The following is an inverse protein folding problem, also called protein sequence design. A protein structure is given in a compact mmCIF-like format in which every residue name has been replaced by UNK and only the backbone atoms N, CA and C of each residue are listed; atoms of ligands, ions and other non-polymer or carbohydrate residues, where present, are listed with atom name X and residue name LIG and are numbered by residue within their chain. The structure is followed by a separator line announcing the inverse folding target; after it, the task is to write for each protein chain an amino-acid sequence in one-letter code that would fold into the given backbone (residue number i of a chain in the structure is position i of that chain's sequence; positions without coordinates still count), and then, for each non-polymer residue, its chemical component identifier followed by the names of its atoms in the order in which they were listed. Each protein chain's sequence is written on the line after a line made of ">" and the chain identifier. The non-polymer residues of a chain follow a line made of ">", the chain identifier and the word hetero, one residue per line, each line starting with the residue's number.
data_IF_878365886187
#
_entry.id   IF_878365886187
#
_cell.length_a   1.000
_cell.length_b   1.000
_cell.length_c   1.000
_cell.angle_alpha   90.00
_cell.angle_beta   90.00
_cell.angle_gamma   90.00
#
_symmetry.space_group_name_H-M   'P 1'
#
loop_
_entity.id
_entity.type
_entity.pdbx_description
1 polymer ?
#
# COMPACT_ATOMS: atom_id res chain seq x y z
N UNK A 1 37.96 37.25 64.66
CA UNK A 1 36.74 35.72 64.86
C UNK A 1 35.88 35.79 63.51
N UNK A 2 35.94 34.97 62.88
CA UNK A 2 35.70 34.11 61.36
C UNK A 2 33.96 33.94 61.71
N UNK A 3 33.22 34.85 60.55
CA UNK A 3 31.96 34.74 60.68
C UNK A 3 31.14 33.61 59.85
N UNK A 4 30.43 33.17 60.62
CA UNK A 4 29.61 31.81 60.07
C UNK A 4 29.03 31.76 59.03
N UNK A 5 29.21 30.74 58.54
CA UNK A 5 29.13 29.86 57.69
C UNK A 5 27.72 29.52 56.90
N UNK A 6 26.98 30.19 55.96
CA UNK A 6 25.49 29.68 55.94
C UNK A 6 25.59 29.23 54.21
N UNK A 7 25.53 27.57 54.54
CA UNK A 7 25.26 26.36 53.74
C UNK A 7 23.42 26.94 53.37
N UNK A 8 23.63 26.17 51.96
CA UNK A 8 21.87 25.96 51.28
C UNK A 8 21.80 25.18 51.95
N UNK A 9 20.13 25.17 52.53
CA UNK A 9 19.50 23.95 53.27
C UNK A 9 19.11 22.56 51.99
N UNK A 10 18.83 21.73 52.74
CA UNK A 10 18.86 20.05 52.00
C UNK A 10 17.89 20.07 51.23
N UNK A 11 17.80 19.58 49.92
CA UNK A 11 16.26 19.69 49.35
C UNK A 11 15.87 18.58 49.94
N UNK A 12 14.22 18.42 50.43
CA UNK A 12 13.59 17.73 50.85
C UNK A 12 13.05 16.66 49.53
N UNK A 13 13.34 15.27 50.03
CA UNK A 13 13.13 14.27 49.18
C UNK A 13 11.56 14.04 48.93
N UNK A 14 11.03 13.84 48.04
CA UNK A 14 9.54 13.59 47.94
C UNK A 14 9.28 12.17 48.48
N UNK A 15 7.73 11.94 49.77
CA UNK A 15 8.02 11.13 50.32
C UNK A 15 6.99 9.78 49.13
N UNK A 16 7.89 8.74 49.85
CA UNK A 16 7.36 7.97 48.85
C UNK A 16 5.31 7.42 48.41
N UNK A 17 4.88 7.39 47.41
CA UNK A 17 3.16 7.24 47.04
C UNK A 17 3.11 5.41 47.62
N UNK A 18 2.32 5.97 48.40
CA UNK A 18 1.32 4.27 48.67
C UNK A 18 0.82 3.51 48.08
N UNK A 19 1.58 2.24 47.65
CA UNK A 19 1.19 1.51 46.84
C UNK A 19 0.06 0.60 47.08
N UNK A 20 -1.22 1.25 46.04
CA UNK A 20 -2.23 1.18 46.01
C UNK A 20 -2.77 -0.85 45.48
N UNK A 21 -2.73 -1.12 46.93
CA UNK A 21 -3.58 -2.88 47.07
C UNK A 21 -4.58 -3.07 46.46
N UNK A 22 -4.43 -4.26 45.57
CA UNK A 22 -5.18 -5.66 45.58
C UNK A 22 -5.62 -6.03 44.06
N UNK A 23 -5.53 -7.67 43.90
CA UNK A 23 -5.72 -7.64 42.46
C UNK A 23 -7.18 -8.47 42.35
N UNK A 24 -8.17 -8.14 41.31
CA UNK A 24 -9.28 -8.34 41.31
C UNK A 24 -10.00 -9.91 41.07
N UNK A 25 -10.69 -10.18 42.21
CA UNK A 25 -10.61 -11.87 41.73
C UNK A 25 -11.19 -12.48 40.33
N UNK A 26 -10.65 -12.95 39.56
CA UNK A 26 -10.95 -13.75 38.41
C UNK A 26 -12.17 -14.32 38.60
N UNK A 27 -12.74 -13.98 37.37
CA UNK A 27 -14.47 -14.53 36.97
C UNK A 27 -14.29 -15.88 36.79
N UNK A 28 -15.28 -16.78 37.55
CA UNK A 28 -15.32 -18.09 37.60
C UNK A 28 -15.74 -18.73 35.80
N UNK A 29 -15.10 -19.93 35.50
CA UNK A 29 -14.86 -20.75 34.48
C UNK A 29 -16.48 -20.81 33.95
N UNK A 30 -16.51 -20.13 32.94
CA UNK A 30 -17.72 -20.22 31.64
C UNK A 30 -17.70 -21.73 31.42
N UNK A 31 -19.35 -22.16 31.64
CA UNK A 31 -19.74 -23.38 30.74
C UNK A 31 -18.98 -23.49 29.74
N UNK A 32 -18.58 -24.93 29.69
CA UNK A 32 -18.22 -25.54 28.45
C UNK A 32 -19.25 -25.71 26.99
N UNK A 33 -18.53 -24.79 25.93
CA UNK A 33 -19.21 -24.48 24.97
C UNK A 33 -19.95 -26.30 24.58
N UNK A 34 -21.35 -26.02 23.85
CA UNK A 34 -21.96 -27.00 23.08
C UNK A 34 -21.21 -27.83 22.08
N UNK A 35 -20.66 -28.59 22.03
CA UNK A 35 -20.62 -29.56 20.68
C UNK A 35 -20.67 -29.52 19.38
N UNK A 36 -20.11 -29.00 18.57
CA UNK A 36 -20.75 -28.65 17.20
C UNK A 36 -20.94 -29.55 16.33
N UNK A 37 -22.35 -28.96 15.57
CA UNK A 37 -23.18 -29.86 15.19
C UNK A 37 -22.14 -30.79 14.15
N UNK A 38 -22.64 -31.65 13.83
CA UNK A 38 -22.10 -32.78 13.03
C UNK A 38 -22.51 -32.07 11.81
N UNK A 39 -20.76 -32.28 10.67
CA UNK A 39 -20.73 -31.90 9.70
C UNK A 39 -21.77 -32.27 8.53
N UNK A 40 -22.77 -31.58 7.79
CA UNK A 40 -23.42 -31.91 6.88
C UNK A 40 -22.63 -32.31 5.74
N UNK A 41 -22.83 -33.67 4.95
CA UNK A 41 -21.93 -34.29 3.67
C UNK A 41 -22.18 -32.72 3.01
N UNK A 42 -20.91 -33.24 2.73
CA UNK A 42 -20.36 -32.22 1.12
C UNK A 42 -21.17 -32.64 0.02
N UNK A 43 -21.72 -31.92 -0.50
CA UNK A 43 -22.67 -32.52 -2.23
C UNK A 43 -21.28 -31.94 -2.68
N UNK A 44 -20.91 -33.31 -4.09
CA UNK A 44 -20.04 -32.92 -5.04
C UNK A 44 -20.30 -31.93 -6.04
N UNK A 45 -19.56 -31.30 -6.52
CA UNK A 45 -20.08 -30.35 -7.26
C UNK A 45 -20.40 -30.73 -8.74
N UNK A 46 -21.31 -30.16 -9.51
CA UNK A 46 -21.74 -31.00 -11.14
C UNK A 46 -20.26 -31.14 -12.25
N UNK A 47 -20.67 -31.53 -13.03
CA UNK A 47 -19.36 -32.15 -14.00
C UNK A 47 -19.39 -30.89 -14.73
N UNK A 48 -17.91 -30.77 -14.84
CA UNK A 48 -17.64 -29.54 -15.69
C UNK A 48 -17.94 -29.84 -17.25
N UNK A 49 -18.43 -28.52 -17.61
CA UNK A 49 -19.14 -28.54 -18.93
C UNK A 49 -17.52 -28.76 -19.76
N UNK A 50 -17.95 -29.20 -21.24
CA UNK A 50 -16.76 -29.84 -21.83
C UNK A 50 -16.12 -28.51 -22.52
N UNK A 51 -14.44 -28.04 -22.99
CA UNK A 51 -14.05 -27.07 -23.79
C UNK A 51 -14.91 -27.07 -25.13
N UNK A 52 -15.69 -25.56 -25.46
CA UNK A 52 -15.84 -26.06 -27.07
C UNK A 52 -14.64 -25.48 -27.79
N UNK A 53 -14.33 -26.42 -28.94
CA UNK A 53 -12.97 -26.33 -29.75
C UNK A 53 -13.01 -24.34 -30.13
N UNK A 54 -12.15 -24.24 -29.77
CA UNK A 54 -11.72 -22.76 -30.73
C UNK A 54 -10.92 -22.61 -31.93
N UNK A 55 -12.03 -22.07 -32.77
CA UNK A 55 -11.34 -22.29 -34.32
C UNK A 55 -9.90 -21.29 -34.25
N UNK A 56 -9.27 -21.56 -34.56
CA UNK A 56 -7.78 -21.08 -34.95
C UNK A 56 -8.14 -20.05 -36.33
N UNK A 57 -7.95 -18.57 -36.13
CA UNK A 57 -8.20 -18.19 -37.18
C UNK A 57 -6.81 -17.97 -37.50
N UNK A 58 -6.69 -18.28 -38.85
CA UNK A 58 -5.07 -18.33 -39.06
C UNK A 58 -4.72 -16.96 -39.88
N UNK A 59 -4.14 -16.23 -39.64
CA UNK A 59 -4.11 -14.97 -39.88
C UNK A 59 -2.73 -14.82 -40.71
N UNK A 60 -3.53 -14.72 -42.29
CA UNK A 60 -2.35 -14.62 -43.26
C UNK A 60 -1.45 -13.61 -43.13
N UNK A 61 -0.42 -13.66 -42.97
CA UNK A 61 0.81 -12.73 -43.10
C UNK A 61 0.93 -12.10 -44.92
N UNK A 62 0.61 -11.10 -44.73
CA UNK A 62 0.54 -9.64 -46.15
C UNK A 62 2.31 -10.11 -46.08
N UNK A 63 2.76 -9.85 -47.33
CA UNK A 63 4.46 -10.01 -47.44
C UNK A 63 4.43 -7.99 -47.41
N UNK A 64 5.59 -7.57 -46.87
CA UNK A 64 6.47 -6.58 -46.47
C UNK A 64 6.14 -5.41 -47.66
N UNK A 65 5.36 -4.81 -48.01
CA UNK A 65 5.77 -3.85 -49.29
C UNK A 65 7.02 -3.16 -48.85
N UNK A 66 7.65 -2.54 -49.83
CA UNK A 66 8.90 -1.93 -49.76
C UNK A 66 8.30 -0.40 -50.14
N UNK A 67 8.75 0.17 -49.09
CA UNK A 67 8.75 1.89 -49.20
C UNK A 67 9.90 2.22 -50.43
N UNK A 68 9.15 2.32 -51.82
CA UNK A 68 9.40 3.57 -52.69
C UNK A 68 9.64 4.82 -52.47
N UNK A 69 10.51 5.33 -52.25
CA UNK A 69 10.63 6.66 -52.59
C UNK A 69 10.31 7.21 -53.51
N UNK A 70 8.71 8.01 -53.85
CA UNK A 70 8.17 8.47 -54.72
C UNK A 70 8.62 10.12 -54.16
N UNK A 71 9.75 10.90 -55.69
CA UNK A 71 9.53 12.48 -55.54
C UNK A 71 9.00 12.55 -56.57
N UNK A 72 7.46 13.08 -55.80
CA UNK A 72 6.49 13.07 -56.90
C UNK A 72 6.26 14.59 -57.28
N UNK A 73 6.86 15.34 -57.85
CA UNK A 73 6.27 16.19 -58.94
C UNK A 73 5.08 17.51 -58.05
N UNK A 74 5.23 18.54 -58.03
CA UNK A 74 4.42 19.51 -57.21
C UNK A 74 3.64 19.87 -58.73
N UNK A 75 1.85 19.17 -58.15
CA UNK A 75 0.96 19.38 -59.49
C UNK A 75 0.48 21.04 -58.95
N UNK A 76 0.60 22.13 -60.00
CA UNK A 76 -0.19 23.01 -59.72
C UNK A 76 -1.59 22.37 -59.34
N UNK A 77 -1.88 23.75 -58.31
CA UNK A 77 -3.05 23.93 -57.28
C UNK A 77 -4.28 23.85 -58.02
N UNK A 78 -5.37 22.53 -57.60
CA UNK A 78 -6.62 23.17 -58.36
C UNK A 78 -7.18 24.19 -57.50
N UNK A 79 -8.44 24.90 -58.62
CA UNK A 79 -8.91 26.26 -57.61
C UNK A 79 -9.54 26.01 -56.67
N UNK A 80 -9.40 26.99 -55.55
CA UNK A 80 -10.04 26.70 -54.41
C UNK A 80 -11.67 26.71 -54.48
N UNK A 81 -12.64 25.11 -54.25
CA UNK A 81 -13.75 25.52 -54.13
C UNK A 81 -14.43 26.45 -53.30
N UNK A 82 -15.42 26.76 -53.87
CA UNK A 82 -16.11 27.99 -53.39
C UNK A 82 -16.90 27.96 -51.94
N UNK A 83 -16.66 28.80 -51.19
CA UNK A 83 -16.61 28.69 -49.71
C UNK A 83 -18.38 28.77 -49.59
N UNK A 84 -19.06 27.72 -49.65
CA UNK A 84 -20.31 27.76 -49.81
C UNK A 84 -20.28 27.59 -47.67
N UNK A 85 -20.62 29.34 -48.02
CA UNK A 85 -20.76 29.75 -46.37
C UNK A 85 -22.41 28.39 -45.58
N UNK A 86 -21.52 28.13 -45.00
CA UNK A 86 -22.12 27.46 -43.50
C UNK A 86 -23.65 28.17 -43.66
N UNK A 87 -24.77 27.24 -43.60
CA UNK A 87 -26.13 28.24 -43.54
C UNK A 87 -26.47 28.66 -42.15
N UNK A 88 -26.14 30.20 -41.86
CA UNK A 88 -26.64 30.65 -40.19
C UNK A 88 -27.09 30.08 -39.67
N UNK A 89 -28.93 29.08 -39.82
CA UNK A 89 -29.46 28.85 -38.93
C UNK A 89 -29.06 27.39 -37.97
N UNK A 90 -27.98 26.63 -39.20
CA UNK A 90 -27.06 25.45 -38.62
C UNK A 90 -26.02 25.53 -38.28
N UNK A 91 -25.74 26.80 -37.87
CA UNK A 91 -24.30 27.50 -37.09
C UNK A 91 -25.07 27.94 -35.78
N UNK A 92 -25.90 28.25 -35.65
CA UNK A 92 -27.46 28.44 -34.32
C UNK A 92 -27.59 27.25 -33.96
N UNK A 93 -28.18 26.28 -34.76
CA UNK A 93 -28.72 24.92 -34.22
C UNK A 93 -27.31 24.26 -33.49
N UNK A 94 -26.31 23.58 -34.03
CA UNK A 94 -24.58 23.13 -33.95
C UNK A 94 -24.20 24.05 -32.66
N UNK A 95 -24.36 25.32 -32.19
CA UNK A 95 -23.88 26.31 -30.92
C UNK A 95 -25.11 26.20 -30.14
N UNK A 96 -26.36 25.82 -30.00
CA UNK A 96 -27.30 25.16 -28.97
C UNK A 96 -26.88 24.14 -28.54
N UNK A 97 -26.60 22.83 -29.63
CA UNK A 97 -26.41 21.79 -29.47
C UNK A 97 -25.11 21.89 -28.66
N UNK A 98 -24.08 22.24 -28.85
CA UNK A 98 -22.64 22.12 -28.13
C UNK A 98 -22.56 22.60 -26.67
N UNK A 99 -23.55 23.71 -26.26
CA UNK A 99 -23.44 23.99 -25.56
C UNK A 99 -24.38 23.31 -24.44
N UNK A 100 -25.58 22.71 -24.89
CA UNK A 100 -26.45 21.30 -24.00
C UNK A 100 -25.40 20.18 -23.93
N UNK A 101 -24.58 20.10 -24.72
CA UNK A 101 -24.00 18.89 -24.58
C UNK A 101 -22.37 19.00 -23.28
N UNK A 102 -22.61 20.59 -23.55
CA UNK A 102 -20.97 20.71 -22.73
C UNK A 102 -21.21 20.60 -21.17
N UNK A 103 -22.79 21.74 -21.17
CA UNK A 103 -23.67 21.43 -19.67
C UNK A 103 -24.05 20.59 -19.17
N UNK A 104 -24.22 18.96 -19.88
CA UNK A 104 -24.51 17.87 -19.54
C UNK A 104 -23.48 17.26 -19.23
N UNK A 105 -21.98 17.35 -19.80
CA UNK A 105 -20.50 16.94 -19.55
C UNK A 105 -20.13 17.52 -18.29
N UNK A 106 -20.58 18.77 -18.02
CA UNK A 106 -20.36 19.44 -16.90
C UNK A 106 -21.05 18.89 -15.88
N UNK A 107 -22.70 18.68 -15.51
CA UNK A 107 -23.17 18.37 -15.06
C UNK A 107 -23.21 16.69 -14.21
N UNK A 108 -22.43 16.04 -15.66
CA UNK A 108 -22.12 14.69 -15.38
C UNK A 108 -20.71 14.14 -14.71
N UNK A 109 -19.85 15.48 -14.81
CA UNK A 109 -18.96 15.97 -14.07
C UNK A 109 -18.98 16.11 -13.00
N UNK A 110 -19.54 17.42 -12.26
CA UNK A 110 -20.05 17.46 -11.19
C UNK A 110 -20.97 16.57 -10.33
N UNK A 111 -22.00 16.17 -11.30
CA UNK A 111 -22.74 15.09 -10.20
C UNK A 111 -22.53 13.90 -10.21
N UNK A 112 -21.77 13.25 -10.62
CA UNK A 112 -21.38 11.92 -10.93
C UNK A 112 -20.22 11.68 -10.60
N UNK A 113 -19.27 12.49 -10.65
CA UNK A 113 -18.11 12.63 -9.22
C UNK A 113 -18.78 12.59 -7.59
N UNK A 114 -19.49 11.52 -7.38
CA UNK A 114 -19.88 10.92 -6.00
C UNK A 114 -18.71 11.16 -5.11
N UNK A 115 -19.42 11.61 -4.19
CA UNK A 115 -18.28 12.62 -3.23
C UNK A 115 -17.28 11.11 -3.10
N UNK A 116 -15.77 12.05 -2.90
CA UNK A 116 -14.92 11.18 -2.71
C UNK A 116 -14.66 11.30 -1.55
N UNK A 117 -15.10 10.13 -0.68
CA UNK A 117 -15.35 10.28 1.09
C UNK A 117 -13.41 11.40 1.28
N UNK A 118 -14.36 11.88 2.06
CA UNK A 118 -13.17 12.99 2.83
C UNK A 118 -11.66 12.41 3.04
N UNK A 119 -11.47 11.50 3.28
CA UNK A 119 -10.44 10.96 3.39
C UNK A 119 -9.20 11.36 2.70
N UNK A 120 -7.92 11.48 3.27
CA UNK A 120 -6.94 11.99 2.74
C UNK A 120 -6.74 11.07 1.31
N UNK A 121 -6.29 11.85 0.11
CA UNK A 121 -5.60 10.92 -1.07
C UNK A 121 -4.98 9.75 -1.12
N UNK A 122 -3.64 9.30 0.35
CA UNK A 122 -3.39 9.18 0.52
C UNK A 122 -3.39 7.81 1.28
N UNK A 123 -5.31 7.37 1.07
CA UNK A 123 -5.77 6.55 2.56
C UNK A 123 -6.65 6.01 0.95
N UNK A 124 -6.32 6.14 -0.11
CA UNK A 124 -7.18 6.11 -1.35
C UNK A 124 -6.36 5.63 -2.85
N UNK A 125 -4.99 4.90 -2.46
CA UNK A 125 -4.10 4.20 -3.59
C UNK A 125 -4.57 3.27 -4.02
N UNK A 126 -4.55 3.56 -5.58
CA UNK A 126 -5.58 2.30 -6.11
C UNK A 126 -4.65 0.79 -6.19
N UNK A 127 -4.94 -0.10 -5.58
CA UNK A 127 -4.35 -1.22 -5.38
C UNK A 127 -4.11 -2.32 -6.76
N UNK A 128 -3.76 -1.71 -7.27
CA UNK A 128 -3.53 -2.44 -9.08
C UNK A 128 -2.50 -2.46 -9.29
N UNK A 129 -1.76 -3.32 -8.31
CA UNK A 129 -0.35 -3.77 -8.30
C UNK A 129 -0.33 -4.61 -7.68
N UNK A 130 0.57 -6.34 -6.85
CA UNK A 130 1.23 -6.94 -5.93
C UNK A 130 0.98 -8.42 -6.65
N UNK A 131 1.86 -9.14 -5.26
CA UNK A 131 1.96 -10.52 -5.19
C UNK A 131 0.56 -11.41 -5.30
N UNK A 132 -0.05 -10.22 -4.44
CA UNK A 132 -1.46 -10.79 -3.56
C UNK A 132 -2.85 -10.42 -4.16
N UNK A 133 -3.98 -11.32 -4.18
CA UNK A 133 -4.96 -10.97 -4.61
C UNK A 133 -5.12 -9.66 -3.89
N UNK A 134 -6.32 -8.82 -4.61
CA UNK A 134 -6.63 -7.81 -3.80
C UNK A 134 -7.84 -8.53 -3.31
N UNK A 135 -8.39 -7.41 -2.23
CA UNK A 135 -9.42 -7.78 -0.93
C UNK A 135 -10.86 -8.20 -2.01
N UNK A 136 -11.06 -7.81 -3.59
CA UNK A 136 -12.06 -7.61 -4.35
C UNK A 136 -12.76 -9.27 -4.87
N UNK A 137 -14.20 -8.80 -4.60
CA UNK A 137 -15.18 -10.26 -5.51
C UNK A 137 -15.33 -9.99 -6.72
N UNK A 138 -14.71 -8.35 -7.47
CA UNK A 138 -15.13 -7.95 -8.91
C UNK A 138 -14.49 -7.37 -9.53
N UNK A 139 -13.34 -7.40 -10.20
CA UNK A 139 -11.90 -6.55 -10.85
C UNK A 139 -13.16 -5.12 -11.62
N UNK A 140 -13.06 -3.84 -11.23
CA UNK A 140 -13.16 -2.84 -11.51
C UNK A 140 -12.30 -1.84 -11.84
N UNK A 141 -11.21 -1.67 -12.66
CA UNK A 141 -10.30 -1.09 -12.42
C UNK A 141 -10.30 0.62 -12.74
N UNK A 142 -10.31 1.26 -11.66
CA UNK A 142 -10.51 2.40 -11.34
C UNK A 142 -9.21 3.03 -10.97
N UNK A 143 -8.65 4.30 -11.72
CA UNK A 143 -7.33 4.77 -11.70
C UNK A 143 -7.29 5.96 -10.86
N UNK A 144 -7.36 5.90 -10.06
CA UNK A 144 -7.11 7.69 -8.74
C UNK A 144 -5.80 8.26 -9.10
N UNK A 145 -5.27 8.80 -10.00
CA UNK A 145 -4.19 9.71 -10.14
C UNK A 145 -4.08 10.93 -9.01
N UNK A 146 -3.39 10.40 -7.79
CA UNK A 146 -2.65 11.57 -6.87
C UNK A 146 -1.55 11.54 -7.10
N UNK A 147 -0.50 13.17 -6.56
CA UNK A 147 0.73 12.71 -5.96
C UNK A 147 0.72 12.12 -4.61
N UNK A 148 1.70 10.88 -4.47
CA UNK A 148 1.77 10.17 -3.50
C UNK A 148 2.96 10.55 -2.07
N UNK A 149 3.26 11.83 -3.02
CA UNK A 149 4.05 12.65 -2.17
C UNK A 149 3.45 13.55 -1.65
N UNK A 150 3.66 14.21 -0.50
CA UNK A 150 2.89 15.16 0.52
C UNK A 150 3.08 14.59 2.01
N UNK A 151 2.98 15.65 3.25
CA UNK A 151 3.26 15.57 4.57
C UNK A 151 1.71 14.70 4.92
N UNK A 152 1.94 13.64 5.57
CA UNK A 152 1.19 12.55 5.99
C UNK A 152 -0.22 13.21 7.27
N UNK A 153 -1.72 13.06 6.86
CA UNK A 153 -2.28 13.93 8.53
C UNK A 153 -1.94 13.53 9.39
N UNK A 154 -2.14 13.93 10.36
CA UNK A 154 -1.77 13.18 11.76
C UNK A 154 -2.82 12.10 12.15
N UNK A 155 -3.96 12.01 11.55
CA UNK A 155 -4.54 10.53 11.40
C UNK A 155 -4.31 9.28 11.19
N UNK A 156 -2.84 9.13 10.26
CA UNK A 156 -2.29 8.71 9.39
C UNK A 156 -1.12 8.29 10.13
N UNK A 157 -0.36 9.03 11.07
CA UNK A 157 0.60 9.17 11.69
C UNK A 157 0.73 8.94 13.31
N UNK A 158 1.07 7.17 13.69
CA UNK A 158 1.51 7.32 15.20
C UNK A 158 2.77 6.93 15.79
N UNK A 159 3.21 7.02 16.98
CA UNK A 159 4.44 6.80 17.54
C UNK A 159 4.34 5.02 18.03
N UNK A 160 5.42 5.07 18.38
CA UNK A 160 5.90 3.41 18.63
C UNK A 160 4.76 3.38 19.69
N UNK A 161 4.15 1.93 19.95
CA UNK A 161 3.21 1.45 20.53
C UNK A 161 1.94 2.23 20.55
N UNK A 162 2.08 3.49 19.43
CA UNK A 162 0.40 3.86 19.75
C UNK A 162 -0.36 3.34 18.64
N UNK A 163 -1.83 2.95 18.60
CA UNK A 163 -2.76 2.38 17.47
C UNK A 163 -2.97 3.29 16.75
N UNK A 164 -2.95 2.86 15.38
CA UNK A 164 -3.47 3.98 14.18
C UNK A 164 -4.58 3.05 13.53
N UNK A 165 -5.87 3.66 12.84
CA UNK A 165 -6.99 3.17 12.63
C UNK A 165 -6.48 3.55 10.77
N UNK A 166 -6.33 2.70 10.21
CA UNK A 166 -6.23 2.54 8.57
C UNK A 166 -7.64 1.86 7.82
N UNK A 167 -8.53 2.56 7.56
CA UNK A 167 -9.06 1.93 6.49
C UNK A 167 -9.89 0.43 6.85
N UNK A 168 -10.28 0.15 8.15
CA UNK A 168 -10.72 -0.80 8.71
C UNK A 168 -9.46 -2.11 9.37
N UNK A 169 -8.01 -1.42 9.57
CA UNK A 169 -6.84 -1.75 10.03
C UNK A 169 -7.05 -1.24 11.26
N UNK A 170 -6.79 -2.03 12.38
CA UNK A 170 -5.96 -1.25 13.70
C UNK A 170 -4.59 -1.72 13.62
N UNK A 171 -3.53 -0.78 13.74
CA UNK A 171 -2.34 -1.35 13.40
C UNK A 171 -1.67 -0.82 14.59
N UNK A 172 -0.52 -1.25 15.08
CA UNK A 172 0.22 -0.92 16.29
C UNK A 172 1.92 -1.22 16.10
N UNK A 173 2.55 0.21 15.70
CA UNK A 173 3.94 -0.29 16.15
C UNK A 173 4.76 -0.87 17.15
N UNK A 174 5.17 -1.81 17.44
CA UNK A 174 5.49 -2.07 18.79
C UNK A 174 7.17 -1.33 18.62
N UNK A 175 7.84 -2.23 17.71
CA UNK A 175 9.42 -1.77 17.99
C UNK A 175 9.93 -1.98 16.97
N UNK A 176 11.10 -1.21 16.48
CA UNK A 176 12.16 -0.74 15.52
C UNK A 176 13.44 -1.29 16.10
N UNK A 177 14.31 -2.26 14.97
CA UNK A 177 15.57 -2.85 15.46
C UNK A 177 16.58 -2.69 14.54
N UNK A 178 17.73 -2.90 14.69
CA UNK A 178 18.80 -2.41 13.51
C UNK A 178 19.32 -4.45 13.46
N UNK A 179 19.33 -5.30 12.74
CA UNK A 179 19.52 -6.19 12.16
C UNK A 179 19.92 -6.47 10.61
N UNK A 180 20.56 -7.39 10.67
CA UNK A 180 20.57 -8.31 9.06
C UNK A 180 19.68 -8.81 9.23
N UNK A 181 19.12 -9.51 7.54
CA UNK A 181 18.24 -9.80 7.43
C UNK A 181 18.46 -11.43 6.42
N UNK A 182 18.09 -12.06 7.09
CA UNK A 182 18.21 -13.64 6.37
C UNK A 182 16.96 -13.67 5.48
N UNK A 183 17.53 -13.50 3.99
CA UNK A 183 16.32 -14.07 3.16
C UNK A 183 16.43 -14.86 2.44
N UNK A 184 14.99 -15.85 2.25
CA UNK A 184 14.55 -16.98 1.76
C UNK A 184 14.12 -16.73 0.10
N UNK A 185 14.21 -17.65 -0.52
CA UNK A 185 13.39 -17.65 -1.96
C UNK A 185 12.90 -19.07 -1.59
N UNK A 186 11.23 -18.93 -2.45
CA UNK A 186 10.57 -20.26 -2.87
C UNK A 186 10.45 -20.19 -4.16
N UNK A 187 11.04 -21.71 -4.68
CA UNK A 187 10.71 -22.21 -5.87
C UNK A 187 9.53 -22.08 -6.31
N UNK A 188 9.67 -22.50 -7.78
CA UNK A 188 7.97 -23.15 -8.34
C UNK A 188 6.92 -24.21 -8.01
N UNK A 189 8.28 -24.87 -7.08
CA UNK A 189 8.17 -26.27 -6.57
C UNK A 189 7.53 -26.10 -4.92
N UNK A 190 7.51 -25.00 -4.37
CA UNK A 190 7.26 -24.79 -3.09
C UNK A 190 8.68 -24.42 -2.28
N UNK A 191 9.51 -25.37 -2.69
CA UNK A 191 11.08 -25.44 -1.80
C UNK A 191 11.48 -24.33 -1.56
N UNK A 192 11.77 -24.04 0.10
CA UNK A 192 12.26 -22.75 0.34
C UNK A 192 13.81 -22.95 0.42
N UNK A 193 14.60 -22.04 0.14
CA UNK A 193 15.87 -22.36 -0.06
C UNK A 193 16.92 -20.88 0.10
N UNK A 194 17.70 -21.36 1.34
CA UNK A 194 18.19 -19.63 1.64
C UNK A 194 18.82 -18.82 -0.05
N UNK A 195 18.71 -17.82 0.43
CA UNK A 195 19.18 -16.73 -1.01
C UNK A 195 20.41 -15.65 -0.16
N UNK A 196 20.30 -15.85 1.21
CA UNK A 196 21.48 -15.30 1.57
C UNK A 196 20.68 -14.15 2.84
N UNK A 197 22.35 -13.08 3.15
CA UNK A 197 21.91 -12.69 4.33
C UNK A 197 22.01 -11.17 3.62
N UNK A 198 21.72 -10.05 4.07
CA UNK A 198 21.55 -8.52 3.95
C UNK A 198 22.58 -7.50 4.46
N UNK A 199 22.84 -6.54 4.42
CA UNK A 199 23.76 -6.03 5.30
C UNK A 199 22.83 -5.75 6.57
N UNK A 200 23.52 -4.77 7.69
CA UNK A 200 22.60 -4.42 8.69
C UNK A 200 21.26 -3.33 8.00
N UNK A 201 20.13 -3.51 8.34
CA UNK A 201 19.06 -2.18 8.14
C UNK A 201 18.08 -2.05 9.06
N UNK A 202 16.94 -0.84 9.02
CA UNK A 202 16.09 -1.67 10.27
C UNK A 202 15.01 -2.26 9.56
N UNK A 203 14.17 -2.77 10.84
CA UNK A 203 13.31 -3.36 10.57
C UNK A 203 12.37 -3.45 11.78
N UNK A 204 10.89 -2.91 11.41
CA UNK A 204 9.91 -2.66 12.29
C UNK A 204 9.14 -4.04 12.94
N UNK A 205 8.53 -4.27 13.59
CA UNK A 205 7.34 -5.59 14.51
C UNK A 205 6.65 -4.31 14.51
N UNK A 206 5.33 -4.88 14.02
CA UNK A 206 4.19 -3.97 13.89
C UNK A 206 3.08 -4.83 14.11
N UNK A 207 1.93 -4.71 15.05
CA UNK A 207 0.82 -6.23 15.27
C UNK A 207 -0.21 -5.09 14.65
N UNK A 208 -0.72 -6.48 13.63
CA UNK A 208 -2.64 -5.69 12.63
C UNK A 208 -3.49 -7.00 13.08
N UNK A 209 -4.61 -5.46 13.30
CA UNK A 209 -5.81 -6.74 13.34
C UNK A 209 -6.64 -6.07 12.43
N UNK A 210 -7.51 -6.71 11.85
CA UNK A 210 -8.49 -6.76 10.66
C UNK A 210 -9.80 -6.44 11.18
N UNK A 211 -9.78 -5.22 11.37
CA UNK A 211 -11.38 -5.46 12.13
C UNK A 211 -12.53 -4.82 10.21
N UNK A 212 -12.23 -5.25 9.11
CA UNK A 212 -13.06 -5.21 8.19
C UNK A 212 -13.55 -6.86 8.27
N UNK A 213 -14.89 -6.89 7.01
CA UNK A 213 -15.48 -8.07 6.78
C UNK A 213 -14.97 -9.10 5.46
N UNK A 214 -13.36 -8.53 5.28
CA UNK A 214 -12.80 -9.54 4.20
C UNK A 214 -11.56 -9.83 4.70
N UNK A 215 -11.08 -10.74 4.66
CA UNK A 215 -9.33 -11.92 4.22
C UNK A 215 -8.83 -10.87 3.65
N UNK A 216 -7.86 -10.21 4.09
CA UNK A 216 -7.19 -9.75 3.34
C UNK A 216 -5.20 -9.79 3.46
N UNK A 217 -4.22 -9.64 2.78
CA UNK A 217 -2.74 -9.41 3.36
C UNK A 217 -2.40 -8.37 3.22
N UNK A 218 -2.12 -7.70 4.11
CA UNK A 218 -1.72 -6.25 4.33
C UNK A 218 -0.61 -5.76 3.90
N UNK A 219 0.54 -6.67 4.04
CA UNK A 219 1.47 -6.07 3.29
C UNK A 219 2.17 -6.89 2.40
N UNK A 220 1.76 -5.96 0.76
CA UNK A 220 2.52 -6.83 -0.03
C UNK A 220 4.02 -6.91 -0.65
N UNK A 221 5.17 -7.92 -0.72
CA UNK A 221 6.08 -7.28 -0.93
C UNK A 221 6.39 -6.41 -1.86
N UNK A 222 4.96 -6.22 -2.65
CA UNK A 222 5.66 -5.39 -4.30
C UNK A 222 5.54 -3.92 -3.43
N UNK A 223 4.98 -3.59 -1.97
CA UNK A 223 4.83 -2.78 -1.41
C UNK A 223 6.04 -2.18 -0.67
N UNK A 224 7.26 -3.24 -0.36
CA UNK A 224 8.47 -3.05 0.64
C UNK A 224 9.66 -3.37 -0.42
N UNK A 225 9.28 -3.25 -1.85
CA UNK A 225 10.37 -4.01 -3.11
C UNK A 225 11.56 -3.00 -2.64
N UNK A 226 12.61 -3.34 -3.39
CA UNK A 226 13.96 -3.05 -3.54
C UNK A 226 13.08 -1.80 -4.96
N UNK A 227 13.56 -0.33 -4.73
CA UNK A 227 13.85 0.51 -5.45
C UNK A 227 14.54 0.36 -6.70
N UNK A 228 14.44 1.25 -7.77
CA UNK A 228 15.35 1.10 -8.75
C UNK A 228 15.21 3.17 -8.90
N UNK A 229 16.32 3.40 -9.60
CA UNK A 229 16.22 4.98 -10.35
C UNK A 229 14.62 5.36 -10.26
N UNK A 230 14.36 4.59 -11.41
CA UNK A 230 12.95 4.63 -12.08
C UNK A 230 11.73 4.50 -11.32
N UNK A 231 11.90 3.63 -10.48
CA UNK A 231 10.37 3.11 -9.70
C UNK A 231 11.02 2.86 -8.46
N UNK A 232 10.79 3.94 -7.87
CA UNK A 232 10.43 3.89 -6.04
C UNK A 232 9.53 3.45 -5.69
N UNK A 233 8.86 2.53 -4.61
CA UNK A 233 8.29 2.11 -3.96
C UNK A 233 7.60 3.41 -2.87
N UNK A 234 6.45 3.46 -2.35
CA UNK A 234 5.81 4.21 -1.66
C UNK A 234 6.41 4.34 -0.04
N UNK A 235 6.32 3.07 0.43
CA UNK A 235 7.15 2.49 1.46
C UNK A 235 9.00 3.08 1.59
N UNK A 236 9.14 4.05 2.40
CA UNK A 236 10.35 4.83 2.59
C UNK A 236 10.32 5.05 4.23
N UNK A 237 11.63 5.00 4.51
CA UNK A 237 12.33 5.38 5.57
C UNK A 237 12.48 7.16 5.23
N UNK A 238 12.10 8.34 5.98
CA UNK A 238 12.57 9.40 5.86
C UNK A 238 13.40 10.54 7.11
N UNK A 239 14.46 10.69 6.83
CA UNK A 239 15.35 10.90 7.90
C UNK A 239 15.52 12.70 7.46
N UNK A 240 14.99 13.27 8.29
CA UNK A 240 15.02 14.83 8.08
C UNK A 240 14.54 15.19 6.90
N UNK A 241 15.49 15.33 5.96
CA UNK A 241 14.77 15.93 4.23
C UNK A 241 14.91 14.41 3.10
N UNK A 242 16.11 13.30 3.85
CA UNK A 242 16.93 12.43 3.21
C UNK A 242 15.54 11.25 2.81
N UNK A 243 14.81 10.96 1.57
CA UNK A 243 14.03 9.62 1.71
C UNK A 243 14.82 8.45 0.95
N UNK A 244 14.73 7.17 1.98
CA UNK A 244 15.11 5.58 1.74
C UNK A 244 13.57 5.17 1.46
N UNK A 245 13.83 5.14 -0.09
CA UNK A 245 12.73 4.49 -0.33
C UNK A 245 12.53 2.50 -0.71
N UNK A 246 11.77 1.46 0.48
CA UNK A 246 11.86 0.33 -0.32
C UNK A 246 12.20 -0.63 1.20
N UNK A 247 12.09 -1.84 0.23
CA UNK A 247 13.28 -2.95 1.52
C UNK A 247 14.17 -3.65 0.64
N UNK A 248 14.87 -4.38 1.17
CA UNK A 248 15.65 -5.46 0.30
C UNK A 248 15.09 -6.41 -0.40
N UNK A 249 13.78 -6.69 -0.70
CA UNK A 249 13.03 -7.74 -1.58
C UNK A 249 13.28 -6.83 -3.14
N UNK A 250 13.77 -8.16 -3.99
CA UNK A 250 13.83 -8.10 -5.51
C UNK A 250 12.22 -8.39 -6.16
N UNK A 251 11.53 -7.40 -6.18
CA UNK A 251 10.02 -8.00 -7.43
C UNK A 251 9.94 -6.90 -8.46
N UNK A 252 9.25 -7.50 -9.35
CA UNK A 252 8.59 -8.48 -9.42
C UNK A 252 10.29 -9.73 -9.74
N UNK A 253 10.07 -10.85 -9.30
CA UNK A 253 11.41 -11.83 -9.32
C UNK A 253 11.77 -12.22 -10.98
N UNK A 254 12.78 -12.26 -11.49
CA UNK A 254 13.01 -12.54 -12.80
C UNK A 254 12.82 -13.83 -12.69
N UNK A 255 12.67 -15.18 -12.09
CA UNK A 255 12.56 -15.79 -12.62
C UNK A 255 10.92 -16.84 -12.46
N UNK A 256 10.14 -16.85 -13.22
CA UNK A 256 8.22 -16.89 -12.89
C UNK A 256 7.88 -18.18 -11.46
N UNK A 257 7.41 -17.64 -11.08
CA UNK A 257 7.24 -18.71 -9.86
C UNK A 257 8.11 -18.99 -8.67
N UNK A 258 9.53 -18.04 -8.57
CA UNK A 258 10.07 -17.67 -7.46
C UNK A 258 9.60 -16.88 -6.60
N UNK A 259 9.26 -16.97 -5.29
CA UNK A 259 9.46 -15.75 -4.52
C UNK A 259 10.45 -15.38 -3.40
N UNK A 260 11.47 -14.21 -3.01
CA UNK A 260 11.79 -13.79 -2.16
C UNK A 260 11.51 -13.10 -0.74
N UNK A 261 11.32 -13.40 0.55
CA UNK A 261 10.84 -12.94 1.19
C UNK A 261 12.21 -13.05 2.48
N UNK A 262 11.85 -12.02 3.33
CA UNK A 262 12.56 -12.55 4.73
C UNK A 262 11.57 -13.02 5.67
N UNK A 263 12.93 -13.91 6.43
CA UNK A 263 12.26 -15.40 7.00
C UNK A 263 11.00 -15.22 8.01
N UNK A 264 11.23 -13.80 8.47
CA UNK A 264 9.83 -13.39 9.71
C UNK A 264 8.63 -13.44 8.93
N UNK A 265 8.84 -13.14 7.07
CA UNK A 265 7.60 -12.64 6.65
C UNK A 265 7.07 -14.06 6.01
N UNK A 266 7.40 -15.25 6.34
CA UNK A 266 6.72 -16.31 5.55
C UNK A 266 4.96 -16.48 5.52
N UNK A 267 4.88 -15.93 6.85
CA UNK A 267 3.26 -15.59 7.28
C UNK A 267 2.37 -14.75 6.14
N UNK A 268 3.22 -13.48 5.35
CA UNK A 268 2.83 -12.87 4.79
C UNK A 268 1.85 -13.19 4.05
N UNK A 269 2.36 -14.39 3.20
CA UNK A 269 1.00 -14.74 2.16
C UNK A 269 -0.12 -15.55 2.24
N UNK A 270 -0.37 -15.49 3.84
CA UNK A 270 -1.50 -15.45 4.67
C UNK A 270 -2.44 -14.68 4.78
N UNK A 271 -4.11 -14.81 4.28
CA UNK A 271 -4.58 -13.93 4.38
C UNK A 271 -5.38 -13.90 5.77
N UNK A 272 -5.26 -12.25 6.12
CA UNK A 272 -5.79 -12.00 7.69
C UNK A 272 -6.71 -12.16 7.71
N UNK A 273 -7.61 -12.79 8.23
CA UNK A 273 -9.37 -12.91 8.17
C UNK A 273 -9.56 -11.67 9.24
N UNK A 274 -10.93 -11.37 8.91
CA UNK A 274 -11.90 -10.95 9.82
C UNK A 274 -11.63 -10.94 11.94
N UNK A 275 -11.52 -10.12 12.28
CA UNK A 275 -11.07 -10.17 13.42
C UNK A 275 -9.90 -10.83 14.18
N UNK A 276 -9.07 -10.75 13.20
CA UNK A 276 -8.02 -11.73 13.32
C UNK A 276 -7.12 -10.99 13.47
N UNK A 277 -6.04 -11.11 14.23
CA UNK A 277 -5.00 -9.92 14.83
C UNK A 277 -3.31 -10.56 14.75
N UNK A 278 -2.62 -10.05 13.83
CA UNK A 278 -1.07 -10.88 13.26
C UNK A 278 0.01 -10.03 13.91
N UNK A 279 0.97 -10.54 14.03
CA UNK A 279 2.66 -9.50 13.65
C UNK A 279 3.21 -9.52 12.69
N UNK A 280 3.48 -8.61 12.10
CA UNK A 280 4.36 -8.58 10.57
C UNK A 280 5.57 -7.44 11.33
N UNK A 281 6.50 -8.04 9.68
CA UNK A 281 7.83 -7.33 10.12
C UNK A 281 7.95 -6.60 8.63
N UNK A 282 7.99 -5.48 8.76
CA UNK A 282 8.34 -4.37 7.46
C UNK A 282 10.04 -4.08 7.21
N UNK A 283 11.01 -4.30 6.69
CA UNK A 283 11.83 -4.34 6.42
C UNK A 283 12.57 -2.75 5.29
N UNK A 284 13.25 -1.86 6.13
CA UNK A 284 13.51 -0.66 5.65
C UNK A 284 14.69 -1.35 4.08
N UNK A 285 14.87 0.17 3.65
CA UNK A 285 16.42 -0.27 2.39
C UNK A 285 17.58 -0.88 2.87
N UNK A 286 18.40 -1.34 2.09
CA UNK A 286 19.79 -1.95 2.64
C UNK A 286 20.97 -0.83 1.86
N UNK A 287 20.64 0.07 1.49
CA UNK A 287 21.29 1.62 0.95
C UNK A 287 22.57 1.99 2.17
N UNK A 288 23.42 1.75 1.84
CA UNK A 288 24.34 1.98 2.84
C UNK A 288 24.71 3.56 3.77
N UNK A 289 23.50 4.51 2.74
CA UNK A 289 23.49 5.83 3.19
C UNK A 289 22.43 5.98 4.43
N UNK A 290 21.59 4.91 4.71
CA UNK A 290 20.89 5.03 5.50
C UNK A 290 21.15 5.01 7.24
N UNK A 291 22.24 4.19 7.42
CA UNK A 291 22.41 4.12 8.76
C UNK A 291 23.46 5.65 9.14
N UNK A 292 24.17 5.90 8.25
CA UNK A 292 25.03 7.23 8.61
C UNK A 292 23.90 8.40 8.57
N UNK A 293 22.91 8.23 8.20
CA UNK A 293 21.98 9.23 7.34
C UNK A 293 21.01 9.59 9.22
N UNK A 294 20.81 8.07 9.27
CA UNK A 294 20.20 8.54 10.92
C UNK A 294 21.27 8.95 12.12
N UNK A 295 22.61 8.49 11.98
CA UNK A 295 23.81 8.95 13.07
C UNK A 295 23.82 10.44 12.57
N UNK A 296 23.67 11.02 11.60
CA UNK A 296 23.66 12.34 11.81
C UNK A 296 22.24 13.28 12.14
N UNK A 297 20.92 13.01 11.51
CA UNK A 297 19.70 13.54 11.61
C UNK A 297 18.67 12.67 12.10
N UNK A 298 18.85 11.65 13.16
CA UNK A 298 18.22 11.07 13.52
C UNK A 298 17.14 11.59 15.04
N UNK A 299 17.02 12.32 14.59
CA UNK A 299 16.29 13.32 16.09
C UNK A 299 14.55 12.88 15.72
N UNK A 300 14.59 13.05 14.42
CA UNK A 300 12.87 12.82 13.61
C UNK A 300 13.16 12.16 12.89
N UNK A 301 12.29 10.86 12.84
CA UNK A 301 13.10 9.89 11.48
C UNK A 301 11.04 9.80 11.07
N UNK A 302 11.13 9.45 10.12
CA UNK A 302 9.55 8.93 9.79
C UNK A 302 9.25 8.12 9.07
N UNK A 303 8.98 6.86 9.40
CA UNK A 303 8.96 5.50 8.58
C UNK A 303 7.56 5.25 7.70
N UNK A 304 7.26 5.86 6.60
CA UNK A 304 6.03 6.31 5.49
C UNK A 304 5.94 3.82 5.37
N UNK A 305 4.34 3.46 5.59
CA UNK A 305 4.69 2.20 4.75
C UNK A 305 3.58 2.30 4.54
N UNK A 306 2.98 1.43 3.23
CA UNK A 306 1.93 1.61 2.45
C UNK A 306 1.26 -0.20 2.53
N UNK A 307 0.07 0.46 2.98
CA UNK A 307 -0.85 -1.19 3.59
C UNK A 307 -1.84 -1.48 2.40
N UNK A 308 -2.34 -2.41 2.25
CA UNK A 308 -3.65 -3.07 1.64
C UNK A 308 -4.98 -3.08 2.80
N UNK A 309 -5.71 -2.25 2.25
CA UNK A 309 -6.75 -2.22 3.52
C UNK A 309 -8.05 -2.55 2.61
N UNK A 310 -9.50 -3.05 3.67
CA UNK A 310 -10.54 -2.93 3.36
C UNK A 310 -11.13 -1.96 2.18
N UNK A 311 -11.76 -2.25 0.93
CA UNK A 311 -12.34 -1.54 -0.53
C UNK A 311 -12.98 -0.70 -0.26
N UNK A 312 -13.28 0.59 -0.58
CA UNK A 312 -13.74 1.55 -0.61
C UNK A 312 -14.82 1.76 -1.49
N UNK A 313 -16.05 2.28 -0.84
CA UNK A 313 -17.12 2.86 -2.12
C UNK A 313 -16.69 4.05 -2.75
N UNK A 314 -16.68 3.58 -4.17
CA UNK A 314 -16.38 4.95 -5.21
C UNK A 314 -17.23 4.71 -6.59
N UNK A 315 -18.29 5.66 -6.37
CA UNK A 315 -19.57 5.68 -7.60
C UNK A 315 -20.86 4.93 -7.48
N UNK A 316 -20.39 4.38 -6.58
CA UNK A 316 -21.45 3.01 -6.48
C UNK A 316 -20.55 2.11 -6.46
N UNK A 317 -19.63 1.66 -6.72
CA UNK A 317 -18.88 0.31 -6.97
C UNK A 317 -17.54 0.17 -5.95
N UNK A 318 -17.25 -1.05 -5.37
CA UNK A 318 -16.70 -1.59 -4.51
C UNK A 318 -15.29 -1.30 -5.15
N UNK A 319 -14.25 -0.38 -4.94
CA UNK A 319 -12.65 -0.33 -5.44
C UNK A 319 -11.85 -0.67 -4.43
N UNK A 320 -10.99 -1.43 -4.96
CA UNK A 320 -9.76 -2.16 -3.80
C UNK A 320 -8.65 -1.36 -4.11
N UNK A 321 -8.50 -0.34 -2.22
CA UNK A 321 -7.18 0.39 -2.29
C UNK A 321 -6.40 0.24 -1.59
N UNK A 322 -5.24 0.77 -1.25
CA UNK A 322 -4.40 1.15 -0.23
C UNK A 322 -4.19 2.57 0.38
N UNK A 323 -3.70 2.44 1.67
CA UNK A 323 -3.49 3.12 2.01
C UNK A 323 -1.92 3.46 2.71
N UNK A 324 -1.34 4.79 3.06
CA UNK A 324 0.20 4.79 3.81
C UNK A 324 -0.42 5.09 5.38
N UNK A 325 0.26 4.25 6.26
CA UNK A 325 0.48 4.93 7.46
C UNK A 325 2.07 5.66 7.92
N UNK A 326 2.49 6.61 8.68
CA UNK A 326 3.72 6.67 9.30
C UNK A 326 3.87 6.30 10.45
N UNK A 327 5.24 6.10 10.77
CA UNK A 327 5.13 5.84 12.26
C UNK A 327 6.68 6.54 12.64
N UNK A 328 6.19 7.37 13.08
CA UNK A 328 7.20 8.79 14.48
C UNK A 328 8.16 7.79 14.78
N UNK A 329 9.74 8.44 14.93
CA UNK A 329 10.84 8.03 15.55
C UNK A 329 11.82 8.31 15.99
N UNK A 330 12.71 8.31 16.56
CA UNK A 330 13.86 8.50 16.93
C UNK A 330 15.22 7.38 17.07
N UNK A 331 16.69 8.22 16.73
CA UNK A 331 17.53 7.15 16.66
C UNK A 331 17.43 6.70 17.75
N UNK A 332 17.00 6.98 19.04
CA UNK A 332 17.04 6.33 20.91
C UNK A 332 16.25 5.61 20.77
N UNK A 333 15.12 5.55 20.16
CA UNK A 333 14.16 4.10 19.68
C UNK A 333 14.19 3.14 19.17
N UNK A 334 15.53 2.81 19.06
CA UNK A 334 16.03 1.86 17.40
C UNK A 334 17.01 0.63 18.44
N UNK A 335 16.33 -0.42 18.83
CA UNK A 335 17.11 -1.39 19.47
C UNK A 335 18.26 -1.60 18.64
N UNK A 336 19.18 -1.88 19.44
CA UNK A 336 20.67 -2.84 18.70
C UNK A 336 21.19 -1.34 17.05
N UNK A 337 21.16 0.07 18.00
CA UNK A 337 21.66 0.77 16.85
C UNK A 337 22.67 1.14 16.68
#
# INVERSE_FOLDING_TARGET
>A
MPAPYNGPAPAQYPSPQPVAAYPQPYPAPQAAYPAPAAAQPFQAPPAALQPVPQQVEEVTEAPAAKQQARTGRLKPGSPAAPTGGVPKPVLYGLAGYALLMTILALYGLFMKSGDVPPDHPLSIIPDNFGEFDNAQRKKGAAVIRGKIDGPLPPNQVAQLNGTIEVGGLEIVPLRIEKRTLDLMTVDAKGTKQPAGSTASTLVMRVKVKNNTDLALCPFDPAFSRKGSRDDQPVTRVVVGTEPFAGGPLVWPMSKAGSRQFEKEQERDAEPLKPGETREYTVCATTKPELIPAIKKNGDKIMWRVQVRRGPVAYNGKSVPVTAIFGVEFSRADIQNF
#
